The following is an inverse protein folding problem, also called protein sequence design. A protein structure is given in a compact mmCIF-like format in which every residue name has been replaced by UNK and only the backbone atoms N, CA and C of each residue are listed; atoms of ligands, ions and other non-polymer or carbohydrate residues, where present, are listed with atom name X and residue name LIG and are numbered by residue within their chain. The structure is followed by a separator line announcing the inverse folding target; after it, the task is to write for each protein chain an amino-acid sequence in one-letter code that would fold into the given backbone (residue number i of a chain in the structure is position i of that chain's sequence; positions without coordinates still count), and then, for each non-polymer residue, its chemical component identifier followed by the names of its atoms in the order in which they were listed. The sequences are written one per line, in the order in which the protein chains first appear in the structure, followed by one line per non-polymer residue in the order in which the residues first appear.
data_IF_553726530809
#
_entry.id   IF_553726530809
#
_cell.length_a   1.000
_cell.length_b   1.000
_cell.length_c   1.000
_cell.angle_alpha   90.00
_cell.angle_beta   90.00
_cell.angle_gamma   90.00
#
_symmetry.space_group_name_H-M   'P 1'
#
loop_
_entity.id
_entity.type
_entity.pdbx_description
1 polymer ?
#
# COMPACT_ATOMS: atom_id res chain seq x y z
N UNK A 1 45.72 39.52 33.81
CA UNK A 1 44.23 38.78 33.99
C UNK A 1 43.80 38.22 32.52
N UNK A 2 43.82 37.00 32.84
CA UNK A 2 43.37 36.26 31.56
C UNK A 2 41.75 35.95 31.77
N UNK A 3 40.90 35.96 30.63
CA UNK A 3 39.43 35.89 30.41
C UNK A 3 39.96 34.94 29.74
N UNK A 4 38.74 33.56 30.43
CA UNK A 4 38.75 32.49 29.91
C UNK A 4 37.56 32.32 28.87
N UNK A 5 38.33 31.99 28.11
CA UNK A 5 37.13 31.81 26.62
C UNK A 5 36.15 30.33 27.14
N UNK A 6 34.91 30.64 27.25
CA UNK A 6 33.92 29.71 26.67
C UNK A 6 33.71 28.80 26.09
N UNK A 7 33.97 27.81 25.96
CA UNK A 7 33.78 27.11 25.03
C UNK A 7 32.58 26.11 24.70
N UNK A 8 31.28 26.98 23.93
CA UNK A 8 30.27 26.74 23.84
C UNK A 8 30.65 25.13 23.13
N UNK A 9 30.03 24.18 24.32
CA UNK A 9 29.84 22.76 23.52
C UNK A 9 28.76 22.43 22.56
N UNK A 10 29.00 22.25 21.11
CA UNK A 10 28.08 22.15 20.53
C UNK A 10 27.14 21.37 20.83
N UNK A 11 25.83 20.41 20.62
CA UNK A 11 25.05 19.55 20.91
C UNK A 11 25.98 18.71 19.92
N UNK A 12 26.23 17.16 20.57
CA UNK A 12 26.73 15.83 19.17
C UNK A 12 25.37 16.00 17.97
N UNK A 13 25.89 15.99 16.79
CA UNK A 13 25.53 15.65 15.82
C UNK A 13 24.59 14.62 16.16
N UNK A 14 23.56 14.28 15.57
CA UNK A 14 22.35 13.02 15.33
C UNK A 14 22.81 12.05 14.65
N UNK A 15 23.13 10.74 15.23
CA UNK A 15 23.80 9.48 14.86
C UNK A 15 23.54 9.60 13.33
N UNK A 16 24.36 9.52 12.52
CA UNK A 16 24.34 8.93 11.12
C UNK A 16 23.97 7.51 10.98
N UNK A 17 22.54 7.71 10.07
CA UNK A 17 22.14 6.23 9.93
C UNK A 17 23.62 5.55 9.27
N UNK A 18 23.57 4.18 9.44
CA UNK A 18 25.07 3.67 8.71
C UNK A 18 24.79 3.99 7.59
N UNK A 19 25.81 4.22 6.45
CA UNK A 19 25.58 4.19 5.07
C UNK A 19 25.77 3.24 4.20
N UNK A 20 25.57 2.09 4.92
CA UNK A 20 25.23 0.78 4.15
C UNK A 20 23.71 0.91 4.34
N UNK A 21 22.76 1.07 5.26
CA UNK A 21 21.34 0.92 5.41
C UNK A 21 20.51 2.43 4.86
N UNK A 22 21.49 3.10 4.69
CA UNK A 22 21.06 4.66 3.79
C UNK A 22 21.40 4.05 2.08
N UNK A 23 22.34 3.04 1.71
CA UNK A 23 22.46 2.81 0.13
C UNK A 23 21.21 1.46 0.18
N UNK A 24 21.65 0.85 1.29
CA UNK A 24 20.16 -0.06 0.67
C UNK A 24 18.82 0.41 0.89
N UNK A 25 18.63 1.19 1.46
CA UNK A 25 17.09 1.76 1.24
C UNK A 25 17.10 2.77 -0.36
N UNK A 26 17.97 3.73 -0.28
CA UNK A 26 18.30 4.31 -1.96
C UNK A 26 17.83 2.87 -2.93
N UNK A 27 18.54 2.01 -3.09
CA UNK A 27 18.91 0.86 -4.25
C UNK A 27 17.00 0.34 -4.50
N UNK A 28 16.63 0.07 -3.07
CA UNK A 28 15.15 -0.43 -2.87
C UNK A 28 14.35 0.76 -3.58
N UNK A 29 14.32 2.25 -3.17
CA UNK A 29 13.54 3.30 -3.77
C UNK A 29 13.57 3.39 -5.10
N UNK A 30 15.37 3.34 -6.09
CA UNK A 30 15.59 3.03 -7.09
C UNK A 30 15.15 1.97 -7.92
N UNK A 31 14.72 0.51 -7.10
CA UNK A 31 14.06 -0.69 -8.18
C UNK A 31 12.54 -0.22 -8.06
N UNK A 32 12.10 0.04 -7.08
CA UNK A 32 10.80 0.41 -6.62
C UNK A 32 10.28 1.44 -7.95
N UNK A 33 10.73 2.43 -8.32
CA UNK A 33 10.85 3.43 -8.97
C UNK A 33 10.95 3.10 -10.51
N UNK A 34 12.18 1.85 -11.14
CA UNK A 34 12.21 1.71 -12.09
C UNK A 34 10.82 1.13 -12.55
N UNK A 35 10.53 0.13 -12.18
CA UNK A 35 9.51 -1.05 -12.07
C UNK A 35 7.95 0.25 -12.41
N UNK A 36 7.69 1.07 -11.36
CA UNK A 36 6.78 1.98 -11.32
C UNK A 36 6.66 2.67 -12.75
N UNK A 37 8.22 3.42 -13.31
CA UNK A 37 7.69 4.44 -14.51
C UNK A 37 7.94 3.29 -15.73
N UNK A 38 8.66 2.33 -15.43
CA UNK A 38 8.38 1.45 -16.42
C UNK A 38 6.99 0.71 -16.99
N UNK A 39 6.27 0.70 -15.86
CA UNK A 39 5.05 0.32 -16.33
C UNK A 39 4.11 1.51 -16.28
N UNK A 40 4.66 2.59 -15.75
CA UNK A 40 3.65 4.00 -16.46
C UNK A 40 4.00 4.18 -17.84
N UNK A 41 5.13 4.14 -18.16
CA UNK A 41 5.14 4.41 -19.61
C UNK A 41 4.35 3.24 -20.34
N UNK A 42 4.78 2.27 -20.20
CA UNK A 42 4.57 0.88 -20.83
C UNK A 42 2.81 1.11 -21.08
N UNK A 43 2.51 1.48 -19.74
CA UNK A 43 0.44 1.28 -19.85
C UNK A 43 0.23 2.90 -20.26
N UNK A 44 0.70 3.61 -20.26
CA UNK A 44 -0.05 5.43 -20.56
C UNK A 44 0.19 4.94 -22.53
N UNK A 45 1.56 4.52 -22.77
CA UNK A 45 2.28 5.01 -24.04
C UNK A 45 2.40 3.95 -24.83
N UNK A 46 2.44 2.66 -24.86
CA UNK A 46 2.04 1.12 -25.23
C UNK A 46 1.14 0.75 -26.40
N UNK A 47 1.40 0.54 -27.29
CA UNK A 47 0.48 0.13 -28.40
C UNK A 47 0.08 -1.35 -27.90
N UNK A 48 0.66 -2.15 -27.33
CA UNK A 48 0.31 -3.02 -26.56
C UNK A 48 0.61 -3.18 -24.93
N UNK A 49 -0.54 -2.74 -24.03
CA UNK A 49 0.09 -3.22 -22.99
C UNK A 49 -0.07 -4.19 -22.02
N UNK A 50 -0.51 -4.80 -22.79
CA UNK A 50 -0.86 -6.56 -22.10
C UNK A 50 0.41 -6.95 -21.74
N UNK A 51 1.66 -6.83 -22.40
CA UNK A 51 3.26 -7.48 -22.11
C UNK A 51 3.30 -6.89 -20.84
N UNK A 52 2.80 -5.10 -20.54
CA UNK A 52 3.32 -4.61 -18.88
C UNK A 52 2.35 -5.40 -17.97
N UNK A 53 0.98 -5.18 -18.24
CA UNK A 53 -0.46 -5.88 -17.29
C UNK A 53 -0.01 -7.61 -16.59
N UNK A 54 1.05 -7.96 -17.55
CA UNK A 54 1.66 -9.72 -16.78
C UNK A 54 2.76 -9.46 -15.86
N UNK A 55 2.90 -8.18 -15.72
CA UNK A 55 4.05 -7.23 -14.67
C UNK A 55 3.29 -7.19 -13.28
N UNK A 56 1.99 -7.23 -13.29
CA UNK A 56 1.33 -6.01 -12.37
C UNK A 56 1.41 -7.42 -11.23
N UNK A 57 1.25 -8.82 -10.87
CA UNK A 57 1.61 -9.26 -10.30
C UNK A 57 2.77 -9.50 -9.80
N UNK A 58 4.03 -8.84 -10.00
CA UNK A 58 5.49 -9.19 -9.94
C UNK A 58 5.76 -8.28 -9.18
N UNK A 59 5.48 -6.63 -9.64
CA UNK A 59 5.56 -5.76 -8.90
C UNK A 59 4.64 -5.62 -7.82
N UNK A 60 3.61 -5.85 -7.79
CA UNK A 60 2.77 -6.30 -6.19
C UNK A 60 3.48 -6.78 -5.24
N UNK A 61 4.27 -8.04 -5.63
CA UNK A 61 5.27 -9.35 -4.98
C UNK A 61 6.17 -8.55 -4.47
N UNK A 62 7.08 -7.83 -5.53
CA UNK A 62 8.27 -6.85 -5.12
C UNK A 62 8.13 -5.92 -4.47
N UNK A 63 7.28 -5.08 -4.49
CA UNK A 63 6.98 -4.33 -3.51
C UNK A 63 5.97 -4.86 -2.14
N UNK A 64 5.70 -6.17 -2.10
CA UNK A 64 5.56 -6.39 -0.95
C UNK A 64 6.59 -6.92 -0.09
N UNK A 65 7.66 -7.68 -0.58
CA UNK A 65 9.21 -8.08 -0.36
C UNK A 65 9.25 -6.99 0.15
N UNK A 66 10.33 -6.10 -0.35
CA UNK A 66 10.71 -4.82 -0.53
C UNK A 66 10.10 -4.37 1.19
N UNK A 67 9.11 -3.50 0.95
CA UNK A 67 8.05 -3.12 2.29
C UNK A 67 8.77 -4.63 3.35
N UNK A 68 8.33 -5.23 3.58
CA UNK A 68 8.23 -6.38 4.50
C UNK A 68 10.52 -6.77 5.03
N UNK A 69 10.94 -6.54 4.00
CA UNK A 69 12.37 -6.64 4.20
C UNK A 69 13.28 -5.31 4.78
N UNK A 70 12.11 -4.01 4.81
CA UNK A 70 12.76 -3.04 5.74
C UNK A 70 11.91 -2.53 7.02
N UNK A 71 11.13 -4.32 7.06
CA UNK A 71 10.48 -4.16 8.34
C UNK A 71 11.46 -4.35 9.69
N UNK A 72 11.47 -3.43 11.11
CA UNK A 72 12.51 -4.04 11.95
C UNK A 72 11.43 -4.60 12.58
N UNK A 73 12.41 -6.00 13.81
CA UNK A 73 11.45 -6.68 14.23
C UNK A 73 10.64 -7.26 14.36
N UNK A 74 10.59 -8.26 13.44
CA UNK A 74 9.40 -9.17 12.41
C UNK A 74 9.07 -10.47 13.43
N UNK A 75 8.92 -9.81 14.94
CA UNK A 75 8.16 -10.47 15.86
C UNK A 75 6.67 -12.12 14.96
N UNK A 76 6.69 -12.62 16.20
CA UNK A 76 5.70 -13.27 15.79
C UNK A 76 4.38 -12.61 15.72
N UNK A 77 3.90 -11.88 16.20
CA UNK A 77 2.82 -10.34 16.44
C UNK A 77 2.80 -9.99 14.77
N UNK A 78 3.89 -9.50 14.27
CA UNK A 78 4.38 -8.70 12.94
C UNK A 78 3.57 -9.86 11.83
N UNK A 79 4.10 -11.33 12.09
CA UNK A 79 3.83 -12.49 10.91
C UNK A 79 2.03 -13.15 11.39
N UNK A 80 1.35 -12.81 12.22
CA UNK A 80 0.05 -13.33 12.68
C UNK A 80 -0.63 -11.94 11.64
N UNK A 81 0.24 -10.79 12.41
CA UNK A 81 -0.83 -9.43 11.60
C UNK A 81 -0.73 -9.68 10.28
N UNK A 82 0.32 -10.08 9.41
CA UNK A 82 0.34 -9.97 7.85
C UNK A 82 -0.90 -11.21 7.56
N UNK A 83 -0.79 -12.53 8.41
CA UNK A 83 -1.54 -13.54 8.11
C UNK A 83 -2.70 -13.04 8.08
N UNK A 84 -3.26 -12.53 9.21
CA UNK A 84 -4.68 -12.44 9.55
C UNK A 84 -5.14 -11.12 8.46
N UNK A 85 -4.47 -10.35 8.46
CA UNK A 85 -4.95 -9.07 7.29
C UNK A 85 -5.00 -9.27 6.14
N UNK A 86 -4.17 -10.10 5.37
CA UNK A 86 -3.88 -10.67 4.18
C UNK A 86 -5.13 -11.80 4.06
N UNK A 87 -5.55 -12.65 4.88
CA UNK A 87 -6.73 -13.57 4.95
C UNK A 87 -8.10 -12.83 5.01
N UNK A 88 -7.81 -11.64 6.06
CA UNK A 88 -9.37 -11.24 6.07
C UNK A 88 -9.36 -10.24 4.85
N UNK A 89 -8.37 -9.83 4.56
CA UNK A 89 -8.59 -8.83 2.94
C UNK A 89 -8.98 -10.11 2.16
N UNK A 90 -8.66 -10.73 2.14
CA UNK A 90 -8.90 -11.61 0.82
C UNK A 90 -10.14 -12.20 0.88
N UNK A 91 -10.79 -12.83 2.35
CA UNK A 91 -12.39 -13.66 2.39
C UNK A 91 -13.22 -12.61 1.88
N UNK A 92 -12.95 -11.49 2.41
CA UNK A 92 -13.95 -9.99 2.18
C UNK A 92 -14.43 -10.00 1.22
N UNK A 93 -13.41 -9.63 0.50
CA UNK A 93 -13.29 -9.63 -1.67
C UNK A 93 -14.08 -10.81 -1.64
N UNK A 94 -13.94 -12.39 -1.29
CA UNK A 94 -14.57 -13.55 -1.49
C UNK A 94 -16.33 -13.24 -1.11
N UNK A 95 -16.61 -13.00 -0.22
CA UNK A 95 -18.24 -12.33 0.77
C UNK A 95 -18.30 -11.02 -0.58
N UNK A 96 -17.68 -10.19 -0.49
CA UNK A 96 -17.92 -9.56 -1.85
C UNK A 96 -18.54 -9.45 -3.02
N UNK A 97 -17.96 -10.49 -3.62
CA UNK A 97 -18.22 -10.93 -5.08
C UNK A 97 -19.29 -11.79 -4.91
N UNK A 98 -19.51 -12.68 -4.13
CA UNK A 98 -20.17 -13.84 -3.87
C UNK A 98 -22.08 -13.38 -3.46
N UNK A 99 -22.18 -12.00 -2.53
CA UNK A 99 -23.25 -11.63 -2.43
C UNK A 99 -23.92 -9.99 -2.60
N UNK A 100 -22.54 -9.55 -3.40
CA UNK A 100 -22.56 -8.01 -4.09
C UNK A 100 -23.31 -7.37 -2.77
N UNK A 101 -23.09 -7.10 -1.58
CA UNK A 101 -23.70 -6.26 -0.35
C UNK A 101 -22.62 -5.47 0.30
N UNK A 102 -21.02 -6.37 -0.01
CA UNK A 102 -20.18 -5.12 0.84
C UNK A 102 -19.89 -4.30 0.22
N UNK A 103 -19.01 -4.77 -1.09
CA UNK A 103 -18.67 -4.02 -2.29
C UNK A 103 -19.27 -2.76 -3.35
N UNK A 104 -20.91 -3.92 -3.47
CA UNK A 104 -21.50 -3.49 -5.02
C UNK A 104 -21.20 -5.63 -5.87
N UNK A 105 -21.76 -5.29 -6.76
CA UNK A 105 -21.81 -6.13 -7.94
C UNK A 105 -20.35 -6.68 -8.73
N UNK A 106 -19.52 -6.98 -8.74
CA UNK A 106 -18.06 -6.88 -9.63
C UNK A 106 -17.52 -8.18 -9.51
N UNK A 107 -17.12 -8.16 -10.64
CA UNK A 107 -16.10 -9.65 -11.20
C UNK A 107 -14.47 -9.34 -11.53
N UNK A 108 -13.85 -9.81 -10.73
CA UNK A 108 -12.10 -9.85 -11.12
C UNK A 108 -11.58 -10.16 -12.61
N UNK A 109 -10.99 -9.80 -13.15
CA UNK A 109 -10.70 -9.82 -14.40
C UNK A 109 -9.49 -11.23 -14.56
N UNK A 110 -8.69 -11.16 -15.77
CA UNK A 110 -7.73 -12.17 -15.84
C UNK A 110 -6.09 -11.62 -15.22
N UNK A 111 -5.97 -10.13 -14.95
CA UNK A 111 -4.40 -9.54 -15.01
C UNK A 111 -4.00 -9.81 -13.86
N UNK A 112 -5.06 -10.00 -12.81
CA UNK A 112 -4.24 -9.99 -11.59
C UNK A 112 -3.60 -11.30 -10.64
N UNK A 113 -3.81 -12.36 -12.08
CA UNK A 113 -3.29 -13.89 -11.90
C UNK A 113 -4.14 -15.09 -11.35
N UNK A 114 -3.58 -15.80 -10.46
CA UNK A 114 -4.33 -16.72 -10.48
C UNK A 114 -5.28 -16.47 -9.32
N UNK A 115 -6.76 -17.04 -9.26
CA UNK A 115 -7.75 -16.72 -8.28
C UNK A 115 -8.25 -18.27 -7.88
N UNK A 116 -8.58 -17.91 -7.04
CA UNK A 116 -9.29 -18.55 -5.85
C UNK A 116 -10.57 -18.42 -5.38
N UNK A 117 -11.89 -18.96 -5.58
CA UNK A 117 -13.14 -18.80 -4.98
C UNK A 117 -13.25 -17.52 -5.49
N UNK A 118 -12.57 -17.23 -7.08
CA UNK A 118 -13.42 -16.11 -7.71
C UNK A 118 -12.52 -14.63 -7.19
N UNK A 119 -11.53 -15.21 -6.22
CA UNK A 119 -11.40 -13.42 -6.00
C UNK A 119 -9.40 -14.35 -6.37
N UNK A 120 -8.62 -13.24 -6.92
CA UNK A 120 -7.06 -13.50 -7.09
C UNK A 120 -5.70 -13.19 -5.96
N UNK A 121 -5.58 -14.43 -5.87
CA UNK A 121 -4.90 -14.21 -4.24
C UNK A 121 -4.25 -13.20 -3.83
N UNK A 122 -3.61 -12.21 -5.03
CA UNK A 122 -2.67 -11.05 -4.67
C UNK A 122 -3.32 -9.76 -4.20
N UNK A 123 -5.02 -10.10 -4.32
CA UNK A 123 -5.53 -8.98 -3.40
C UNK A 123 -5.44 -9.27 -1.75
N UNK A 124 -5.33 -10.04 -1.43
CA UNK A 124 -4.89 -10.32 -0.15
C UNK A 124 -3.43 -9.59 0.43
N UNK A 125 -2.52 -9.88 -0.40
CA UNK A 125 -1.49 -9.11 -0.64
C UNK A 125 -1.51 -7.81 -0.29
N UNK A 126 -2.89 -6.75 -1.32
CA UNK A 126 -3.11 -5.94 -1.29
C UNK A 126 -3.54 -4.97 -0.31
N UNK A 127 -4.57 -5.93 0.11
CA UNK A 127 -5.16 -5.47 1.07
C UNK A 127 -4.27 -5.00 2.82
N UNK A 128 -2.99 -6.41 2.90
CA UNK A 128 -2.13 -6.59 3.51
C UNK A 128 -0.92 -4.82 3.90
N UNK A 129 -0.89 -4.64 1.79
CA UNK A 129 0.36 -3.93 1.90
C UNK A 129 -0.28 -2.58 2.13
N UNK A 130 -1.38 -2.16 2.00
CA UNK A 130 -1.99 -0.49 2.04
C UNK A 130 -2.64 -0.28 3.36
N UNK A 131 -2.82 -1.68 4.30
CA UNK A 131 -3.18 -1.49 5.55
C UNK A 131 -1.97 -1.30 6.33
N UNK A 132 -0.76 -2.06 6.09
CA UNK A 132 0.57 -1.55 6.77
C UNK A 132 0.94 -0.53 5.96
N UNK A 133 0.93 -0.12 5.47
CA UNK A 133 1.50 1.38 4.91
C UNK A 133 1.19 2.83 5.41
N UNK A 134 -0.56 2.50 5.03
CA UNK A 134 -1.21 3.30 5.76
C UNK A 134 -1.40 3.94 6.94
N UNK A 135 -1.10 2.67 7.89
CA UNK A 135 -1.40 2.52 9.45
C UNK A 135 0.19 3.11 9.77
N UNK A 136 1.34 2.71 9.14
CA UNK A 136 2.63 3.38 9.35
C UNK A 136 2.58 4.89 8.80
N UNK A 137 2.27 5.84 7.91
CA UNK A 137 1.68 6.94 7.60
C UNK A 137 1.50 7.34 8.50
N UNK A 138 -0.06 6.88 8.79
CA UNK A 138 -0.32 7.57 9.93
C UNK A 138 -0.25 8.01 11.54
N UNK A 139 1.07 6.72 11.88
CA UNK A 139 2.12 6.82 13.03
C UNK A 139 2.57 8.47 13.13
N UNK A 140 2.89 8.72 11.38
CA UNK A 140 3.88 10.76 12.07
C UNK A 140 2.79 11.70 12.37
N UNK A 141 1.29 11.19 13.06
CA UNK A 141 0.64 12.36 13.38
C UNK A 141 0.10 11.80 15.20
N UNK A 142 0.25 13.20 15.72
CA UNK A 142 0.62 12.54 16.75
C UNK A 142 -0.86 12.39 17.85
N UNK A 143 -1.69 11.49 16.78
CA UNK A 143 -2.81 11.96 17.36
C UNK A 143 -2.85 10.32 18.20
N UNK A 144 -4.45 10.40 18.81
CA UNK A 144 -4.72 9.10 19.60
C UNK A 144 -5.15 7.93 18.46
N UNK A 145 -5.03 6.59 19.52
CA UNK A 145 -4.96 5.30 18.40
C UNK A 145 -6.06 5.14 17.84
N UNK A 146 -7.37 5.69 18.17
CA UNK A 146 -8.54 5.64 17.48
C UNK A 146 -8.38 6.82 15.98
N UNK A 147 -8.26 7.77 16.46
CA UNK A 147 -8.39 9.19 15.26
C UNK A 147 -7.08 8.67 14.41
N UNK A 148 -5.95 7.87 14.65
CA UNK A 148 -5.03 6.97 13.75
C UNK A 148 -5.93 6.32 12.98
N UNK A 149 -6.47 5.03 13.38
CA UNK A 149 -6.99 4.41 12.32
C UNK A 149 -8.01 4.65 11.52
N UNK A 150 -8.76 5.79 11.75
CA UNK A 150 -9.42 6.86 11.15
C UNK A 150 -8.77 7.33 9.57
N UNK A 151 -7.50 7.97 10.31
CA UNK A 151 -7.29 8.97 8.90
C UNK A 151 -6.53 7.97 8.59
N UNK A 152 -5.88 6.27 8.94
CA UNK A 152 -5.11 5.05 8.04
C UNK A 152 -6.14 4.90 6.83
N UNK A 153 -7.51 4.69 7.86
CA UNK A 153 -8.56 3.95 6.78
C UNK A 153 -8.95 5.46 5.57
N UNK A 154 -8.87 6.53 6.18
CA UNK A 154 -9.38 7.40 4.92
C UNK A 154 -8.24 7.72 3.79
N UNK A 155 -6.99 7.50 4.31
CA UNK A 155 -6.05 7.56 3.08
C UNK A 155 -6.20 6.20 2.59
N UNK A 156 -5.99 4.85 3.05
CA UNK A 156 -6.49 3.61 2.43
C UNK A 156 -7.84 3.47 1.25
N UNK A 157 -8.74 4.21 1.47
CA UNK A 157 -9.67 4.52 0.55
C UNK A 157 -9.81 5.62 -0.48
N UNK A 158 -8.78 6.66 0.10
CA UNK A 158 -7.99 7.69 -1.02
C UNK A 158 -7.02 6.95 -1.97
N UNK A 159 -5.99 5.67 -1.76
CA UNK A 159 -5.56 4.85 -2.76
C UNK A 159 -6.78 4.50 -3.79
N UNK A 160 -7.76 3.77 -3.09
CA UNK A 160 -8.88 3.09 -3.63
C UNK A 160 -9.85 3.82 -5.04
N UNK A 161 -9.50 4.93 -4.30
CA UNK A 161 -10.03 5.99 -5.26
C UNK A 161 -9.23 6.59 -6.61
N UNK A 162 -8.13 6.63 -6.47
CA UNK A 162 -7.14 6.42 -7.18
C UNK A 162 -6.67 5.25 -8.18
N UNK A 163 -6.86 3.81 -7.69
CA UNK A 163 -6.82 2.76 -8.39
C UNK A 163 -8.39 2.17 -9.35
N UNK A 164 -9.41 2.51 -8.96
CA UNK A 164 -10.78 2.12 -9.78
C UNK A 164 -10.80 2.58 -11.10
N UNK A 165 -10.40 4.07 -11.47
CA UNK A 165 -9.69 4.25 -13.02
C UNK A 165 -9.28 3.41 -13.81
N UNK A 166 -7.94 2.96 -12.90
CA UNK A 166 -6.75 2.09 -13.59
C UNK A 166 -7.40 0.68 -13.40
N UNK A 167 -8.21 -0.20 -12.62
CA UNK A 167 -8.39 -1.39 -12.32
C UNK A 167 -9.27 -1.72 -13.73
N UNK A 168 -10.78 -1.22 -13.70
CA UNK A 168 -11.41 -0.97 -15.04
C UNK A 168 -11.08 -0.94 -16.36
N UNK A 169 -10.10 -0.23 -16.45
CA UNK A 169 -9.55 -0.10 -18.03
C UNK A 169 -8.76 -1.46 -18.47
N UNK A 170 -8.23 -1.85 -17.18
CA UNK A 170 -7.39 -2.90 -17.39
C UNK A 170 -7.53 -4.20 -17.01
N UNK A 171 -8.64 -4.34 -16.93
CA UNK A 171 -9.34 -5.67 -16.51
C UNK A 171 -8.80 -6.08 -15.02
N UNK A 172 -8.89 -5.20 -14.35
CA UNK A 172 -7.90 -5.84 -12.72
C UNK A 172 -9.70 -6.48 -12.57
N UNK A 173 -10.69 -5.31 -12.56
CA UNK A 173 -12.25 -6.10 -11.97
C UNK A 173 -13.22 -5.33 -13.26
N UNK A 174 -14.10 -5.89 -13.06
CA UNK A 174 -15.85 -4.82 -13.91
C UNK A 174 -16.42 -4.91 -13.33
N UNK A 175 -17.53 -3.70 -12.91
CA UNK A 175 -18.64 -3.40 -12.24
C UNK A 175 -19.84 -3.70 -12.76
N UNK A 176 -20.72 -4.16 -12.14
CA UNK A 176 -21.82 -4.27 -12.64
C UNK A 176 -22.68 -2.53 -13.60
N UNK A 177 -23.16 -2.59 -14.27
CA UNK A 177 -23.26 -1.72 -14.99
C UNK A 177 -22.68 -0.57 -15.28
N UNK A 178 -20.85 -1.02 -15.31
CA UNK A 178 -20.15 -0.03 -15.87
C UNK A 178 -19.43 1.26 -14.55
N UNK A 179 -20.62 1.05 -13.28
CA UNK A 179 -20.74 2.09 -12.61
C UNK A 179 -20.20 2.06 -11.12
N UNK A 180 -19.28 2.22 -10.43
CA UNK A 180 -18.53 2.27 -9.68
C UNK A 180 -19.54 2.85 -8.20
N UNK A 181 -19.90 2.05 -7.32
CA UNK A 181 -20.78 2.27 -6.47
C UNK A 181 -19.94 3.05 -5.24
N UNK A 182 -21.12 4.02 -4.54
CA UNK A 182 -20.45 4.44 -3.17
C UNK A 182 -20.38 3.69 -2.49
N UNK A 183 -21.31 2.22 -2.31
CA UNK A 183 -21.32 1.53 -1.55
C UNK A 183 -19.79 0.72 -1.04
N UNK A 184 -18.93 0.38 -2.51
CA UNK A 184 -17.54 0.16 -2.31
C UNK A 184 -16.79 1.17 -1.26
N UNK A 185 -16.43 2.47 -1.34
CA UNK A 185 -15.87 3.14 -0.70
C UNK A 185 -16.66 3.41 0.97
N UNK A 186 -17.44 2.88 1.08
CA UNK A 186 -18.31 2.75 2.61
C UNK A 186 -17.60 1.43 2.73
N UNK A 187 -17.69 0.18 2.37
CA UNK A 187 -17.45 -1.52 2.40
C UNK A 187 -15.83 -1.19 2.78
N UNK A 188 -14.66 -0.75 1.72
CA UNK A 188 -13.66 -0.25 2.11
C UNK A 188 -12.94 0.59 3.29
N UNK A 189 -13.91 2.00 3.66
CA UNK A 189 -13.86 2.12 4.69
C UNK A 189 -13.89 1.54 6.40
N UNK A 190 -15.17 0.51 6.24
CA UNK A 190 -15.44 0.19 7.13
C UNK A 190 -14.38 -1.12 7.60
N UNK A 191 -13.86 -2.18 6.42
CA UNK A 191 -13.00 -3.15 6.57
C UNK A 191 -11.54 -2.36 6.90
N UNK A 192 -10.94 -1.57 6.04
CA UNK A 192 -9.90 -1.04 6.49
C UNK A 192 -9.89 -0.10 7.76
N UNK A 193 -10.82 0.55 8.26
CA UNK A 193 -10.81 0.97 9.75
C UNK A 193 -11.09 -0.02 10.37
N UNK A 194 -11.09 -1.74 10.67
CA UNK A 194 -11.18 -3.10 11.18
C UNK A 194 -9.58 -3.08 11.86
N UNK A 195 -9.12 -3.38 10.17
CA UNK A 195 -8.12 -4.11 10.04
C UNK A 195 -7.00 -2.74 10.92
N UNK A 196 -7.04 -1.56 10.30
CA UNK A 196 -6.07 -0.30 10.88
C UNK A 196 -6.28 -0.14 12.88
N UNK A 197 -7.60 -0.88 13.37
CA UNK A 197 -7.89 -0.77 14.93
C UNK A 197 -6.86 -1.88 15.09
N UNK A 198 -6.71 -2.69 14.45
CA UNK A 198 -6.01 -4.52 14.87
C UNK A 198 -4.78 -4.33 14.64
N UNK A 199 -3.63 -3.57 13.29
CA UNK A 199 -2.77 -2.60 13.27
C UNK A 199 -2.56 -2.04 14.61
N UNK A 200 -2.78 -1.10 15.02
CA UNK A 200 -2.68 -0.25 16.01
C UNK A 200 -2.59 -1.29 17.72
N UNK A 201 -3.51 -2.06 17.94
CA UNK A 201 -3.42 -3.13 18.88
C UNK A 201 -2.20 -4.35 18.73
N UNK A 202 -1.59 -4.66 17.55
CA UNK A 202 -0.73 -5.31 17.57
C UNK A 202 0.31 -4.68 17.77
N UNK A 203 1.52 -5.35 18.63
CA UNK A 203 2.53 -5.45 19.33
C UNK A 203 3.89 -6.13 18.64
N UNK A 204 4.48 -5.03 17.31
CA UNK A 204 5.09 -4.71 16.52
C UNK A 204 6.29 -2.96 16.06
N UNK A 205 7.08 -2.87 15.72
CA UNK A 205 7.64 -2.11 15.43
C UNK A 205 6.91 -0.99 14.42
N UNK A 206 6.01 -0.24 14.84
CA UNK A 206 5.31 0.62 13.69
C UNK A 206 6.48 1.22 12.79
N UNK A 207 7.48 1.48 12.31
CA UNK A 207 8.30 2.32 11.47
C UNK A 207 9.09 1.61 10.64
N UNK A 208 8.31 1.98 9.31
CA UNK A 208 9.30 1.56 8.00
C UNK A 208 9.76 3.15 6.58
N UNK A 209 10.98 2.74 6.92
CA UNK A 209 11.57 4.64 6.44
C UNK A 209 11.26 4.06 4.44
N UNK A 210 10.89 2.43 3.94
CA UNK A 210 10.17 2.48 2.56
C UNK A 210 9.08 2.87 2.68
N UNK A 211 8.22 2.96 3.08
CA UNK A 211 6.63 3.48 3.33
C UNK A 211 6.05 4.81 2.96
N UNK A 212 6.74 5.52 3.16
CA UNK A 212 6.19 7.02 2.49
C UNK A 212 6.68 7.21 1.08
N UNK A 213 7.58 6.71 0.48
CA UNK A 213 8.30 6.31 -0.94
C UNK A 213 7.20 5.34 -1.48
N UNK A 214 6.70 4.65 -1.14
CA UNK A 214 5.89 3.42 -1.99
C UNK A 214 4.55 4.25 -2.20
N UNK A 215 4.03 4.51 -1.39
CA UNK A 215 2.76 4.77 -0.96
C UNK A 215 2.58 5.99 -1.91
N UNK A 216 3.49 7.27 -1.82
CA UNK A 216 3.60 8.19 -2.94
C UNK A 216 3.83 7.77 -4.35
N UNK A 217 4.75 6.94 -4.51
CA UNK A 217 5.00 6.03 -5.75
C UNK A 217 3.46 5.73 -6.55
N UNK A 218 2.98 4.66 -5.27
CA UNK A 218 1.28 4.04 -6.19
C UNK A 218 0.33 5.51 -6.00
N UNK A 219 0.39 6.35 -5.29
CA UNK A 219 -0.68 7.37 -5.05
C UNK A 219 -0.42 7.97 -6.75
N UNK A 220 0.87 8.27 -7.20
CA UNK A 220 1.08 8.94 -8.26
C UNK A 220 0.93 8.34 -9.53
N UNK A 221 1.49 7.10 -9.45
CA UNK A 221 0.87 6.44 -10.32
C UNK A 221 -0.25 5.97 -10.86
N UNK A 222 -1.04 5.84 -9.72
CA UNK A 222 -2.52 5.74 -10.58
C UNK A 222 -3.34 6.73 -10.62
N UNK A 223 -2.98 8.06 -9.92
CA UNK A 223 -3.63 9.12 -9.93
C UNK A 223 -3.24 9.73 -11.34
N UNK A 224 -2.11 9.44 -11.90
CA UNK A 224 -1.51 9.76 -13.12
C UNK A 224 -1.58 8.91 -13.72
N UNK A 225 -1.39 7.91 -14.07
CA UNK A 225 -2.28 7.17 -15.41
C UNK A 225 -3.76 7.26 -15.62
N UNK A 226 -4.60 7.52 -14.17
CA UNK A 226 -6.29 7.79 -14.28
C UNK A 226 -6.09 8.78 -14.97
N UNK A 227 -5.58 9.87 -14.74
CA UNK A 227 -5.40 11.09 -15.77
C UNK A 227 -5.50 10.92 -17.27
N UNK A 228 -4.05 10.13 -17.22
CA UNK A 228 -4.03 10.17 -18.94
C UNK A 228 -4.89 9.15 -19.49
N UNK A 229 -5.82 7.86 -19.34
CA UNK A 229 -6.78 6.70 -19.52
C UNK A 229 -7.94 7.80 -19.72
N UNK A 230 -8.69 8.81 -18.99
CA UNK A 230 -9.66 8.94 -19.08
C UNK A 230 -10.03 10.08 -20.66
#
# INVERSE_FOLDING_TARGET
MSASESTQHLPPAPPLIPDTQQRRLRVAQGVLLLFHVTGFLGLAFSKDPDFYLQFVPLNLLLTAVLLFSFQRDRNMAFWAFCLTTAAVGFFVEVVGIQTGKIFGQYAYGATLGFKWLGVPLIIGLNWLMLTYSTGILARYLPINGFLRAVVAALLLVGMDICLEPVAVRYDFWTWAFDVIPLQNFKGWFAVALILQVYFNRTDFEKRNPLVPFVYLLQLLFFFGLGWFIR
#
